data_IF_771267684386
#
_entry.id   IF_771267684386
#
_cell.length_a   1.000
_cell.length_b   1.000
_cell.length_c   1.000
_cell.angle_alpha   90.00
_cell.angle_beta   90.00
_cell.angle_gamma   90.00
#
_symmetry.space_group_name_H-M   'P 1'
#
loop_
_entity.id
_entity.type
_entity.pdbx_description
1 polymer ?
#
# COMPACT_ATOMS: atom_id res chain seq x y z
N UNK A 1 0.33 -13.62 0.62
CA UNK A 1 0.22 -12.69 1.91
C UNK A 1 -0.11 -11.91 1.50
N UNK A 2 0.75 -10.91 0.17
CA UNK A 2 0.75 -9.62 -0.17
C UNK A 2 -0.47 -9.08 -0.57
N UNK A 3 -0.56 -10.17 -1.75
CA UNK A 3 -1.98 -10.10 -2.46
C UNK A 3 -3.30 -10.28 -1.71
N UNK A 4 -3.53 -10.83 -0.64
CA UNK A 4 -4.56 -10.80 0.27
C UNK A 4 -4.57 -9.84 0.89
N UNK A 5 -3.69 -9.18 1.25
CA UNK A 5 -3.83 -7.87 2.37
C UNK A 5 -4.20 -6.62 1.12
N UNK A 6 -3.76 -6.23 -0.11
CA UNK A 6 -4.24 -5.57 -0.69
C UNK A 6 -6.17 -6.07 -1.23
N UNK A 7 -6.13 -7.09 -1.35
CA UNK A 7 -7.68 -7.16 -1.48
C UNK A 7 -8.32 -7.01 -0.58
N UNK A 8 -8.01 -7.38 0.83
CA UNK A 8 -8.93 -6.90 2.32
C UNK A 8 -8.99 -5.67 2.27
N UNK A 9 -7.65 -4.59 1.44
CA UNK A 9 -7.85 -3.30 1.68
C UNK A 9 -8.86 -2.64 1.02
N UNK A 10 -8.87 -3.29 -0.50
CA UNK A 10 -10.01 -3.20 -1.88
C UNK A 10 -11.19 -3.26 -2.10
N UNK A 11 -11.62 -4.24 -0.88
CA UNK A 11 -12.61 -4.81 -0.80
C UNK A 11 -14.43 -3.69 -0.27
N UNK A 12 -13.67 -2.98 0.88
CA UNK A 12 -14.13 -2.11 1.64
C UNK A 12 -14.76 -1.05 0.37
N UNK A 13 -13.71 -0.59 -0.49
CA UNK A 13 -14.39 -0.08 -1.69
C UNK A 13 -15.41 -0.66 -2.59
N UNK A 14 -15.09 -1.65 -2.70
CA UNK A 14 -16.47 -2.31 -3.32
C UNK A 14 -17.50 -2.49 -2.42
N UNK A 15 -18.15 -2.58 -0.90
CA UNK A 15 -18.60 -2.61 -0.77
C UNK A 15 -19.61 -1.63 0.13
N UNK A 16 -18.78 -0.64 -0.53
CA UNK A 16 -18.82 0.95 0.09
C UNK A 16 -21.29 1.06 -0.43
N UNK A 17 -21.64 0.94 -1.66
CA UNK A 17 -23.00 1.30 -1.97
C UNK A 17 -23.78 0.42 -1.09
N UNK A 18 -23.63 -0.91 -0.53
CA UNK A 18 -24.01 -2.22 0.06
C UNK A 18 -24.18 -1.88 1.37
N UNK A 19 -22.90 -1.30 2.13
CA UNK A 19 -23.10 -0.68 3.36
C UNK A 19 -24.06 0.40 3.56
N UNK A 20 -24.11 1.14 2.80
CA UNK A 20 -25.25 2.39 2.75
C UNK A 20 -26.74 1.41 2.53
N UNK A 21 -26.87 0.96 1.89
CA UNK A 21 -28.43 0.41 1.57
C UNK A 21 -28.39 -0.73 2.94
N UNK A 22 -27.61 -1.53 2.92
CA UNK A 22 -28.25 -2.43 4.33
C UNK A 22 -27.60 -2.40 5.54
N UNK A 23 -26.29 -1.30 5.99
CA UNK A 23 -26.07 -1.00 7.59
C UNK A 23 -26.28 0.22 7.99
N UNK A 24 -26.73 1.58 6.85
CA UNK A 24 -27.43 2.91 6.73
C UNK A 24 -25.88 3.59 7.24
N UNK A 25 -25.22 3.08 6.47
CA UNK A 25 -23.87 3.62 6.74
C UNK A 25 -23.63 5.21 5.84
N UNK A 26 -23.76 5.98 6.31
CA UNK A 26 -23.93 7.37 5.21
C UNK A 26 -22.39 7.93 4.60
N UNK A 27 -22.15 8.79 3.83
CA UNK A 27 -20.62 8.45 2.88
C UNK A 27 -19.88 9.58 4.02
N UNK A 28 -19.53 9.95 4.98
CA UNK A 28 -19.51 10.62 5.77
C UNK A 28 -18.54 9.47 7.26
N UNK A 29 -19.67 8.62 7.29
CA UNK A 29 -19.33 7.27 8.42
C UNK A 29 -18.47 6.49 7.16
N UNK A 30 -18.44 6.21 6.34
CA UNK A 30 -17.96 5.63 5.67
C UNK A 30 -16.61 6.00 5.41
N UNK A 31 -16.27 7.08 5.41
CA UNK A 31 -15.09 7.83 5.26
C UNK A 31 -13.87 8.05 6.13
N UNK A 32 -15.28 8.54 7.36
CA UNK A 32 -13.83 8.03 9.06
C UNK A 32 -13.50 6.41 9.19
N UNK A 33 -14.73 5.51 8.84
CA UNK A 33 -14.58 3.95 8.98
C UNK A 33 -13.18 3.90 8.46
N UNK A 34 -13.58 4.37 7.05
CA UNK A 34 -12.30 3.56 6.26
C UNK A 34 -10.81 4.37 6.73
N UNK A 35 -10.69 5.34 7.01
CA UNK A 35 -9.65 6.05 7.23
C UNK A 35 -9.20 5.85 9.06
N UNK A 36 -10.13 5.25 10.15
CA UNK A 36 -9.56 4.97 11.23
C UNK A 36 -8.44 3.60 11.15
N UNK A 37 -9.08 2.74 10.14
CA UNK A 37 -7.90 1.59 10.10
C UNK A 37 -6.49 2.12 9.82
N UNK A 38 -6.00 3.19 9.43
CA UNK A 38 -4.90 3.74 9.26
C UNK A 38 -4.18 4.51 10.59
N UNK A 39 -5.08 5.09 11.31
CA UNK A 39 -5.00 5.48 12.85
C UNK A 39 -4.19 4.40 13.60
N UNK A 40 -4.86 3.06 13.72
CA UNK A 40 -4.25 1.92 14.56
C UNK A 40 -3.22 1.50 13.95
N UNK A 41 -3.60 1.33 12.49
CA UNK A 41 -2.38 0.40 11.90
C UNK A 41 -1.17 1.47 11.50
N UNK A 42 -0.87 2.47 11.89
CA UNK A 42 0.23 3.60 12.19
C UNK A 42 0.84 3.47 13.41
N UNK A 43 -0.22 3.89 14.75
CA UNK A 43 0.25 3.37 16.49
C UNK A 43 0.89 1.99 16.38
N UNK A 44 0.00 0.66 16.22
CA UNK A 44 0.77 -0.42 16.31
C UNK A 44 1.74 -0.76 15.51
N UNK A 45 2.00 -0.16 14.57
CA UNK A 45 2.97 -0.52 13.53
C UNK A 45 4.53 -1.08 14.16
N UNK A 46 4.96 0.07 14.92
CA UNK A 46 6.36 0.06 15.61
C UNK A 46 6.26 -0.95 16.71
N UNK A 47 5.33 -1.02 17.67
CA UNK A 47 5.25 -2.40 18.68
C UNK A 47 5.07 -3.70 17.87
N UNK A 48 4.14 -4.08 17.03
CA UNK A 48 4.02 -4.79 16.55
C UNK A 48 5.66 -5.89 15.94
N UNK A 49 6.41 -4.90 14.78
CA UNK A 49 7.45 -5.00 14.41
C UNK A 49 8.56 -5.17 15.54
N UNK A 50 8.81 -4.83 16.80
CA UNK A 50 9.10 -5.36 17.96
C UNK A 50 8.88 -7.02 18.83
N UNK A 51 7.66 -6.96 18.37
CA UNK A 51 7.10 -8.35 18.84
C UNK A 51 7.25 -9.63 17.57
N UNK A 52 7.11 -9.36 16.29
CA UNK A 52 8.19 -9.94 15.22
C UNK A 52 9.44 -10.40 15.38
N UNK A 53 10.22 -8.88 15.69
CA UNK A 53 12.05 -10.11 16.32
C UNK A 53 12.29 -10.29 17.03
N UNK A 54 11.45 -10.32 18.46
CA UNK A 54 11.56 -11.24 19.71
C UNK A 54 10.79 -12.74 19.17
N UNK A 55 9.74 -13.08 18.89
CA UNK A 55 8.94 -14.28 18.55
C UNK A 55 9.34 -15.05 17.53
N UNK A 56 9.85 -14.55 15.83
CA UNK A 56 9.97 -14.28 14.94
C UNK A 56 9.40 -14.23 13.96
N UNK A 57 9.45 -14.44 12.79
CA UNK A 57 8.59 -14.06 11.80
C UNK A 57 7.61 -15.00 11.53
N UNK A 58 7.68 -16.24 11.42
CA UNK A 58 6.68 -17.10 11.25
C UNK A 58 5.45 -17.00 11.76
N UNK A 59 6.02 -17.24 13.27
CA UNK A 59 4.79 -16.94 14.00
C UNK A 59 3.56 -16.09 14.04
N UNK A 60 4.40 -14.91 13.92
CA UNK A 60 4.20 -13.52 13.59
C UNK A 60 3.32 -12.52 12.54
N UNK A 61 3.87 -13.51 11.44
CA UNK A 61 3.05 -13.24 10.50
C UNK A 61 1.88 -14.30 10.18
N UNK A 62 1.54 -15.21 11.13
CA UNK A 62 0.41 -16.32 11.30
C UNK A 62 -0.43 -15.65 12.05
N UNK A 63 0.16 -14.92 13.01
CA UNK A 63 -0.66 -14.25 14.14
C UNK A 63 -1.23 -12.94 13.24
N UNK A 64 -0.42 -12.34 12.65
CA UNK A 64 -1.21 -11.10 11.69
C UNK A 64 -2.26 -11.60 10.59
N UNK A 65 -2.21 -12.70 9.80
CA UNK A 65 -2.85 -12.80 8.81
C UNK A 65 -4.39 -13.85 9.48
N UNK A 66 -4.48 -14.62 10.40
CA UNK A 66 -5.32 -14.98 11.21
C UNK A 66 -6.01 -13.97 11.75
N UNK A 67 -5.74 -13.04 13.04
CA UNK A 67 -6.77 -12.15 13.41
C UNK A 67 -6.78 -11.36 12.50
N UNK A 68 -5.87 -11.06 11.26
CA UNK A 68 -6.38 -9.70 10.68
C UNK A 68 -8.06 -10.58 9.60
N UNK A 69 -7.74 -11.70 9.28
CA UNK A 69 -8.56 -12.75 8.78
C UNK A 69 -9.96 -12.82 9.18
N UNK A 70 -9.68 -13.12 10.84
CA UNK A 70 -10.97 -13.15 11.68
C UNK A 70 -12.16 -11.62 11.64
N UNK A 71 -11.10 -10.56 11.77
CA UNK A 71 -11.97 -9.45 12.16
C UNK A 71 -12.45 -8.93 10.59
N UNK A 72 -11.83 -9.26 9.46
CA UNK A 72 -12.28 -9.27 8.18
C UNK A 72 -13.13 -9.70 7.96
N UNK A 73 -13.55 -10.83 8.13
CA UNK A 73 -14.95 -11.96 8.86
C UNK A 73 -15.93 -11.28 9.24
N UNK A 74 -15.62 -10.90 10.62
CA UNK A 74 -15.94 -10.11 11.30
C UNK A 74 -16.99 -8.87 10.64
N UNK A 75 -16.58 -8.20 10.09
CA UNK A 75 -17.42 -6.81 8.97
C UNK A 75 -18.68 -7.75 8.69
N UNK A 76 -19.11 -8.83 8.19
CA UNK A 76 -20.09 -9.31 7.86
C UNK A 76 -21.44 -9.03 9.01
N UNK A 77 -21.14 -8.66 10.15
CA UNK A 77 -21.84 -8.67 10.71
C UNK A 77 -22.39 -7.10 11.40
N UNK A 78 -21.89 -6.31 10.60
CA UNK A 78 -21.56 -4.76 10.68
C UNK A 78 -23.13 -4.04 10.47
N UNK A 79 -23.66 -3.74 11.68
CA UNK A 79 -25.06 -3.07 11.48
C UNK A 79 -25.37 -1.84 11.67
N UNK A 80 -24.22 -0.67 11.86
CA UNK A 80 -24.58 0.70 11.46
C UNK A 80 -22.95 1.03 11.48
N UNK A 81 -22.78 2.44 12.05
CA UNK A 81 -21.41 3.10 11.98
C UNK A 81 -20.65 2.82 12.86
N UNK A 82 -20.96 2.76 14.25
CA UNK A 82 -20.35 2.13 15.37
C UNK A 82 -19.60 1.04 15.37
N UNK A 83 -20.43 -0.07 15.29
CA UNK A 83 -20.06 -1.47 14.82
C UNK A 83 -19.15 -1.48 13.49
N UNK A 84 -19.21 -0.83 12.53
CA UNK A 84 -17.96 -0.55 11.52
C UNK A 84 -17.12 0.12 12.15
N UNK A 85 -17.06 1.19 13.18
CA UNK A 85 -15.86 1.99 13.04
C UNK A 85 -14.84 0.88 14.31
N UNK A 86 -15.52 0.48 15.42
CA UNK A 86 -14.70 -0.68 15.80
C UNK A 86 -14.18 -1.83 15.35
N UNK A 87 -14.89 -2.25 14.17
CA UNK A 87 -13.96 -3.18 13.17
C UNK A 87 -12.84 -2.70 12.49
N UNK A 88 -12.77 -1.88 11.95
CA UNK A 88 -12.03 -0.93 11.41
C UNK A 88 -10.74 -0.91 12.30
N UNK A 89 -10.90 -0.07 13.39
CA UNK A 89 -9.99 -0.04 14.33
C UNK A 89 -9.68 -1.18 14.81
N UNK A 90 -9.97 -2.32 15.00
CA UNK A 90 -9.81 -4.12 15.23
C UNK A 90 -8.65 -4.37 14.19
N UNK A 91 -9.36 -3.86 12.46
CA UNK A 91 -9.02 -4.66 11.54
C UNK A 91 -7.05 -3.64 11.83
N UNK A 92 -7.25 -2.70 11.48
CA UNK A 92 -5.82 -1.76 11.83
C UNK A 92 -4.57 -2.16 13.23
N UNK A 93 -5.37 -2.19 14.09
CA UNK A 93 -4.43 -3.31 15.34
C UNK A 93 -3.96 -4.66 14.47
N UNK A 94 -5.02 -5.82 14.04
CA UNK A 94 -4.82 -6.90 13.50
C UNK A 94 -3.74 -6.66 12.46
N UNK A 95 -3.55 -6.20 11.41
CA UNK A 95 -2.87 -6.01 10.09
C UNK A 95 -1.42 -5.15 10.67
N UNK A 96 -1.42 -4.66 11.65
CA UNK A 96 -0.01 -3.47 11.58
C UNK A 96 1.15 -4.34 12.16
N UNK A 97 2.26 -3.56 11.21
CA UNK A 97 3.52 -4.16 11.06
C UNK A 97 3.33 -5.73 10.16
N UNK A 98 2.81 -5.55 9.28
CA UNK A 98 2.47 -6.54 8.16
C UNK A 98 3.38 -6.63 7.19
N UNK A 99 3.47 -5.08 6.72
CA UNK A 99 4.73 -4.75 5.63
C UNK A 99 5.72 -4.34 5.89
N UNK A 100 6.17 -3.50 7.10
CA UNK A 100 7.85 -3.42 7.59
C UNK A 100 8.08 -4.91 8.05
N UNK A 101 7.62 -5.83 8.81
CA UNK A 101 7.66 -7.19 9.39
C UNK A 101 8.09 -7.90 7.90
N UNK A 102 7.75 -8.05 6.66
CA UNK A 102 7.91 -8.51 5.21
C UNK A 102 9.20 -8.02 5.01
N UNK A 103 9.26 -7.12 5.03
CA UNK A 103 10.78 -5.96 4.41
C UNK A 103 12.17 -7.07 5.44
N UNK A 104 11.47 -6.66 6.63
CA UNK A 104 12.08 -7.52 8.06
C UNK A 104 12.65 -8.91 7.48
N UNK A 105 11.77 -9.40 7.31
CA UNK A 105 11.83 -10.89 6.98
C UNK A 105 12.70 -11.13 5.79
N UNK A 106 12.87 -10.68 5.12
CA UNK A 106 13.44 -10.44 3.49
C UNK A 106 14.44 -9.99 3.62
N UNK A 107 14.86 -9.23 4.82
CA UNK A 107 16.67 -8.90 5.26
C UNK A 107 16.96 -9.92 5.75
N UNK A 108 16.52 -11.05 6.44
CA UNK A 108 17.19 -12.00 6.98
C UNK A 108 17.52 -12.93 6.11
N UNK A 109 16.76 -13.22 4.53
CA UNK A 109 17.11 -14.07 3.78
C UNK A 109 17.96 -13.40 2.75
N UNK A 110 17.64 -12.27 2.53
CA UNK A 110 18.16 -11.77 0.91
C UNK A 110 19.31 -10.33 1.61
N UNK A 111 20.77 -10.66 0.84
CA UNK A 111 21.93 -9.56 0.75
C UNK A 111 21.83 -8.46 0.36
N UNK A 112 21.96 -7.36 0.55
CA UNK A 112 21.63 -5.74 -0.21
C UNK A 112 21.75 -5.65 -1.25
N UNK A 113 22.79 -6.53 -1.71
CA UNK A 113 22.86 -6.43 -3.68
C UNK A 113 21.44 -7.29 -4.18
N UNK A 114 20.79 -8.16 -3.23
CA UNK A 114 19.60 -8.88 -3.75
C UNK A 114 18.27 -8.75 -4.09
N UNK A 115 18.24 -7.63 -2.51
CA UNK A 115 17.26 -6.98 -1.84
C UNK A 115 16.35 -6.41 -2.28
N UNK A 116 16.97 -5.26 -2.88
CA UNK A 116 16.24 -4.19 -4.38
C UNK A 116 15.11 -5.03 -4.84
N UNK A 117 16.03 -6.11 -5.69
CA UNK A 117 15.37 -6.70 -6.68
C UNK A 117 14.41 -7.90 -5.89
N UNK A 118 13.85 -8.16 -5.02
CA UNK A 118 12.92 -8.92 -4.25
C UNK A 118 12.11 -8.14 -3.93
N UNK A 119 12.28 -7.11 -3.44
CA UNK A 119 11.31 -6.05 -2.50
C UNK A 119 10.37 -5.46 -3.98
N UNK A 120 11.39 -5.35 -5.54
CA UNK A 120 10.13 -5.07 -6.32
C UNK A 120 9.79 -5.64 -7.26
N UNK A 121 9.89 -7.22 -6.80
CA UNK A 121 8.96 -8.11 -7.24
C UNK A 121 7.92 -8.02 -6.07
N UNK A 122 8.22 -8.35 -4.85
CA UNK A 122 6.93 -7.51 -4.23
C UNK A 122 5.61 -6.68 -3.89
N UNK A 123 6.35 -5.58 -4.76
CA UNK A 123 5.81 -4.68 -4.85
C UNK A 123 4.41 -5.00 -6.20
N UNK A 124 4.81 -5.79 -6.57
CA UNK A 124 3.73 -6.73 -7.82
C UNK A 124 2.76 -6.61 -7.57
N UNK A 125 2.67 -7.24 -6.10
CA UNK A 125 1.78 -7.77 -5.04
C UNK A 125 0.14 -6.90 -5.12
N UNK A 126 0.42 -5.67 -5.16
CA UNK A 126 -0.55 -4.79 -5.33
C UNK A 126 -1.42 -4.59 -6.24
N UNK A 127 -1.16 -4.19 -7.67
CA UNK A 127 -1.53 -4.22 -8.78
C UNK A 127 -2.18 -5.82 -8.97
N UNK A 128 -1.83 -6.60 -8.62
CA UNK A 128 -2.03 -7.91 -9.15
C UNK A 128 -3.62 -8.85 -8.08
N UNK A 129 -3.10 -7.83 -7.32
CA UNK A 129 -4.33 -7.71 -5.73
C UNK A 129 -5.67 -7.51 -6.57
N UNK A 130 -5.43 -6.02 -6.82
CA UNK A 130 -6.63 -5.42 -7.52
C UNK A 130 -7.30 -5.84 -8.66
N UNK A 131 -6.48 -6.37 -9.96
CA UNK A 131 -6.25 -7.21 -11.00
C UNK A 131 -7.15 -8.11 -10.83
N UNK A 132 -7.45 -8.91 -9.78
CA UNK A 132 -8.24 -10.41 -9.62
C UNK A 132 -9.06 -9.68 -8.45
N UNK A 133 -8.92 -8.87 -7.69
CA UNK A 133 -9.70 -9.19 -6.10
C UNK A 133 -11.02 -7.84 -7.01
N UNK A 134 -10.86 -7.49 -8.26
CA UNK A 134 -12.40 -6.32 -8.65
C UNK A 134 -13.33 -7.42 -9.15
N UNK A 135 -12.62 -8.49 -9.97
CA UNK A 135 -13.62 -9.52 -10.77
C UNK A 135 -14.11 -10.23 -9.37
N UNK A 136 -13.16 -10.61 -8.25
CA UNK A 136 -13.60 -11.60 -7.07
C UNK A 136 -14.59 -11.27 -6.44
N UNK A 137 -15.05 -10.00 -5.99
CA UNK A 137 -15.27 -8.82 -4.82
C UNK A 137 -16.96 -8.82 -5.90
N UNK A 138 -16.76 -8.29 -7.10
CA UNK A 138 -17.83 -8.32 -8.13
C UNK A 138 -18.96 -9.61 -8.36
N UNK A 139 -18.11 -10.25 -8.64
CA UNK A 139 -19.16 -11.30 -8.72
C UNK A 139 -19.27 -11.81 -7.19
N UNK A 140 -18.62 -11.82 -6.08
CA UNK A 140 -19.12 -11.99 -4.63
C UNK A 140 -20.39 -11.22 -4.06
N UNK A 141 -20.54 -9.92 -4.84
CA UNK A 141 -21.67 -8.63 -4.41
C UNK A 141 -22.45 -8.99 -5.47
N UNK A 142 -22.52 -9.52 -6.56
CA UNK A 142 -23.52 -10.17 -7.15
C UNK A 142 -24.31 -11.32 -7.10
N UNK A 143 -23.61 -12.18 -5.93
CA UNK A 143 -24.47 -13.48 -5.84
C UNK A 143 -25.98 -12.58 -4.90
N UNK A 144 -26.92 -13.31 -5.45
CA UNK A 144 -28.07 -13.29 -4.47
C UNK A 144 -28.21 -13.91 -2.85
N UNK A 145 -28.93 -13.30 -2.30
CA UNK A 145 -29.13 -13.58 -0.74
C UNK A 145 -29.28 -15.19 -0.55
N UNK A 146 -28.14 -16.23 0.26
CA UNK A 146 -28.20 -17.10 0.15
C UNK A 146 -28.55 -17.25 1.75
N UNK A 147 -29.78 -18.11 2.28
CA UNK A 147 -29.52 -18.35 3.85
C UNK A 147 -29.60 -16.91 4.99
N UNK A 148 -29.97 -15.86 4.31
CA UNK A 148 -29.89 -14.47 4.75
C UNK A 148 -29.03 -13.73 4.87
N UNK A 149 -27.90 -14.67 4.35
CA UNK A 149 -26.15 -13.91 4.32
C UNK A 149 -26.52 -12.65 2.90
N UNK A 150 -25.78 -11.37 2.38
CA UNK A 150 -26.19 -10.96 1.77
C UNK A 150 -24.69 -10.97 0.62
N UNK A 151 -24.49 -10.42 -0.45
CA UNK A 151 -23.32 -10.73 -1.46
C UNK A 151 -22.30 -10.32 -0.87
N UNK A 152 -22.35 -9.13 0.13
CA UNK A 152 -20.91 -8.08 0.51
C UNK A 152 -20.90 -8.51 1.54
N UNK A 153 -21.71 -9.88 2.60
CA UNK A 153 -21.20 -10.21 4.02
C UNK A 153 -20.31 -11.50 3.06
N UNK A 154 -20.86 -12.38 1.92
CA UNK A 154 -20.33 -13.23 1.51
C UNK A 154 -18.61 -12.91 1.14
N UNK A 155 -18.77 -11.81 0.49
CA UNK A 155 -16.98 -11.09 0.07
C UNK A 155 -16.38 -11.21 1.73
N UNK A 156 -16.74 -10.50 2.36
CA UNK A 156 -15.92 -10.20 3.64
C UNK A 156 -15.84 -11.81 4.15
N UNK A 157 -16.72 -12.59 4.36
CA UNK A 157 -16.45 -13.89 4.45
C UNK A 157 -15.47 -14.61 4.38
N UNK A 158 -15.69 -14.81 2.83
CA UNK A 158 -14.75 -15.71 1.84
C UNK A 158 -13.11 -14.80 2.02
N UNK A 159 -13.09 -13.41 1.72
CA UNK A 159 -11.70 -12.84 1.53
C UNK A 159 -11.17 -13.10 2.71
N UNK A 160 -11.81 -13.27 4.17
CA UNK A 160 -11.21 -12.92 5.39
C UNK A 160 -10.59 -14.40 5.54
N UNK A 161 -11.77 -15.41 5.50
CA UNK A 161 -10.84 -17.06 5.51
C UNK A 161 -10.18 -17.30 4.46
N UNK A 162 -9.80 -16.68 3.27
CA UNK A 162 -8.71 -16.62 2.49
C UNK A 162 -7.46 -16.53 3.19
N UNK A 163 -7.78 -14.83 3.66
CA UNK A 163 -6.27 -14.90 4.86
C UNK A 163 -5.89 -15.79 6.06
N UNK A 164 -7.02 -16.36 6.86
CA UNK A 164 -6.68 -17.21 7.80
C UNK A 164 -6.04 -18.31 7.00
N UNK A 165 -6.53 -19.01 6.00
CA UNK A 165 -5.92 -20.24 5.12
C UNK A 165 -4.07 -20.15 4.63
N UNK A 166 -4.47 -18.67 4.17
CA UNK A 166 -3.04 -18.52 3.50
C UNK A 166 -2.06 -18.27 5.20
N UNK A 167 -2.40 -17.57 6.05
CA UNK A 167 -1.61 -17.45 7.14
C UNK A 167 -1.54 -18.83 7.83
N UNK A 168 -2.32 -19.81 8.40
CA UNK A 168 -2.07 -21.19 8.44
C UNK A 168 -1.08 -21.70 7.68
N UNK A 169 -0.99 -21.53 6.40
CA UNK A 169 -0.52 -22.26 5.39
C UNK A 169 1.03 -21.61 5.87
N UNK A 170 1.07 -20.46 5.71
CA UNK A 170 2.76 -19.55 5.97
C UNK A 170 2.97 -19.97 7.27
N UNK A 171 2.47 -20.68 8.03
CA UNK A 171 3.49 -20.76 9.18
C UNK A 171 4.02 -21.92 9.21
N UNK A 172 3.63 -22.84 8.46
CA UNK A 172 4.40 -24.52 7.99
C UNK A 172 5.11 -24.07 6.79
N UNK A 173 5.00 -23.25 5.84
CA UNK A 173 6.24 -23.03 4.77
C UNK A 173 6.94 -22.03 4.83
N UNK A 174 6.89 -21.02 6.09
CA UNK A 174 8.15 -19.89 6.32
C UNK A 174 9.10 -20.42 7.37
N UNK A 175 10.38 -20.31 7.20
CA UNK A 175 10.97 -20.71 7.68
C UNK A 175 11.63 -19.31 8.43
N UNK A 176 12.00 -19.18 10.06
CA UNK A 176 12.59 -18.23 10.40
C UNK A 176 13.89 -17.19 9.60
N UNK A 177 14.96 -18.41 9.88
CA UNK A 177 16.06 -17.51 9.42
C UNK A 177 16.40 -18.47 8.48
N UNK A 178 17.68 -18.37 7.30
CA UNK A 178 18.17 -19.34 6.64
C UNK A 178 19.13 -20.14 7.21
N UNK A 179 19.60 -19.72 8.71
CA UNK A 179 20.33 -21.22 9.33
C UNK A 179 19.65 -22.19 9.74
N UNK A 180 17.92 -22.46 9.76
CA UNK A 180 17.41 -23.36 10.02
C UNK A 180 16.42 -24.14 8.96
N UNK A 181 17.09 -23.30 7.52
CA UNK A 181 16.50 -23.95 6.64
C UNK A 181 17.10 -25.40 6.00
N UNK A 182 16.28 -26.63 6.03
CA UNK A 182 16.79 -27.70 5.66
C UNK A 182 16.73 -27.89 4.39
N UNK A 183 16.03 -27.31 3.54
CA UNK A 183 16.28 -27.45 2.06
C UNK A 183 17.71 -26.89 1.40
N UNK A 184 17.94 -25.92 2.19
CA UNK A 184 19.46 -25.30 1.64
C UNK A 184 20.59 -26.06 1.78
N UNK A 185 21.38 -26.84 0.10
CA UNK A 185 22.75 -27.04 0.70
C UNK A 185 23.77 -26.69 1.60
N UNK A 186 24.72 -27.23 2.21
CA UNK A 186 25.11 -26.69 3.17
C UNK A 186 26.11 -25.92 2.73
N UNK A 187 26.77 -26.17 1.70
CA UNK A 187 28.41 -24.77 1.21
C UNK A 187 27.38 -23.59 0.56
N UNK A 188 26.17 -23.68 0.27
CA UNK A 188 25.48 -22.61 0.00
C UNK A 188 24.81 -21.95 1.07
N UNK A 189 24.26 -22.35 2.04
CA UNK A 189 24.06 -22.34 3.22
C UNK A 189 25.03 -21.33 4.16
N UNK A 190 25.98 -21.76 4.17
CA UNK A 190 27.50 -21.32 4.73
C UNK A 190 27.79 -19.87 3.99
N UNK A 191 27.41 -19.71 2.92
CA UNK A 191 27.85 -18.52 1.88
C UNK A 191 27.19 -17.52 2.14
N UNK A 192 26.04 -18.42 2.04
CA UNK A 192 24.73 -16.77 2.64
C UNK A 192 24.86 -16.45 4.01
N UNK A 193 24.82 -17.23 4.85
CA UNK A 193 25.02 -16.89 6.35
C UNK A 193 26.17 -16.16 6.35
N UNK A 194 27.39 -16.16 6.17
CA UNK A 194 28.80 -15.28 5.74
C UNK A 194 28.67 -14.12 5.38
N UNK A 195 28.06 -14.08 4.22
CA UNK A 195 27.52 -12.78 3.73
C UNK A 195 26.54 -11.78 4.77
N UNK A 196 25.51 -12.48 5.28
CA UNK A 196 24.75 -11.78 6.41
C UNK A 196 25.27 -11.14 7.22
N UNK A 197 26.14 -12.30 8.10
CA UNK A 197 27.18 -11.69 9.08
C UNK A 197 27.85 -10.57 8.75
N UNK A 198 28.25 -10.83 7.61
CA UNK A 198 29.03 -9.69 7.70
C UNK A 198 28.47 -8.01 7.24
N UNK A 199 27.06 -8.08 6.74
CA UNK A 199 26.47 -7.40 6.85
C UNK A 199 25.96 -6.91 7.80
N UNK A 200 25.62 -7.80 9.03
CA UNK A 200 25.36 -7.24 10.24
C UNK A 200 26.71 -7.08 11.21
N UNK A 201 27.55 -7.18 11.02
CA UNK A 201 28.66 -6.43 11.46
C UNK A 201 29.51 -5.34 11.21
N UNK A 202 28.93 -4.93 10.13
CA UNK A 202 28.97 -3.90 8.94
C UNK A 202 28.22 -2.64 9.87
N UNK A 203 26.68 -3.12 9.90
CA UNK A 203 25.75 -2.47 10.50
C UNK A 203 25.89 -1.93 11.98
N UNK A 204 26.29 -2.65 12.41
CA UNK A 204 26.75 -2.40 14.44
C UNK A 204 27.83 -1.71 14.56
N UNK A 205 28.56 -1.90 13.62
CA UNK A 205 29.97 -0.69 14.04
C UNK A 205 29.89 0.56 13.04
N UNK A 206 28.63 1.33 12.77
CA UNK A 206 28.51 2.34 12.56
C UNK A 206 27.33 2.98 13.46
N UNK A 207 27.34 2.25 14.29
CA UNK A 207 26.82 2.75 15.66
C UNK A 207 25.15 3.63 15.47
N UNK A 208 24.48 3.51 16.64
CA UNK A 208 23.29 4.89 16.43
C UNK A 208 23.21 6.12 16.15
N UNK A 209 22.96 6.60 15.24
CA UNK A 209 23.04 8.00 15.03
C UNK A 209 21.82 7.75 15.78
N UNK A 210 21.61 9.09 16.88
CA UNK A 210 20.54 9.62 17.20
C UNK A 210 19.03 9.32 16.89
N UNK A 211 18.26 8.30 16.85
CA UNK A 211 16.78 8.58 16.54
C UNK A 211 16.14 10.16 16.08
N UNK A 212 16.03 10.17 17.40
CA UNK A 212 15.38 12.15 17.70
C UNK A 212 15.96 13.01 16.78
N UNK A 213 17.26 12.95 16.50
CA UNK A 213 17.49 14.13 15.27
C UNK A 213 17.30 13.39 13.71
N UNK A 214 17.30 12.32 13.63
CA UNK A 214 16.49 12.29 12.10
C UNK A 214 15.17 12.63 11.79
N UNK A 215 13.98 12.75 13.15
CA UNK A 215 12.88 12.77 12.84
C UNK A 215 12.50 14.64 12.78
N UNK A 216 13.81 15.45 13.02
CA UNK A 216 13.78 16.29 13.14
C UNK A 216 14.36 17.31 11.96
N UNK A 217 14.96 16.35 11.42
CA UNK A 217 15.63 16.65 9.85
C UNK A 217 14.58 16.91 8.71
N UNK A 218 15.12 18.33 8.37
CA UNK A 218 13.73 19.23 7.36
C UNK A 218 13.58 18.04 6.11
N UNK A 219 14.82 17.55 5.97
CA UNK A 219 14.63 16.46 4.40
C UNK A 219 13.52 15.44 5.16
N UNK A 220 13.42 15.09 5.83
CA UNK A 220 12.96 13.81 6.30
C UNK A 220 11.55 14.09 6.54
N UNK A 221 11.55 15.18 7.21
CA UNK A 221 10.24 15.85 7.20
C UNK A 221 9.44 16.25 5.79
N UNK A 222 10.04 16.78 4.78
CA UNK A 222 9.99 17.06 3.00
C UNK A 222 9.63 15.09 2.85
N UNK A 223 9.97 14.47 2.96
CA UNK A 223 9.68 12.91 2.71
C UNK A 223 8.63 12.30 2.93
N UNK A 224 8.38 12.99 4.81
CA UNK A 224 7.10 12.58 5.08
C UNK A 224 5.97 13.19 4.63
N UNK A 225 5.82 14.49 4.08
CA UNK A 225 4.69 15.16 3.36
C UNK A 225 4.72 14.40 2.17
N UNK A 226 5.28 14.24 1.05
CA UNK A 226 5.64 13.78 0.13
C UNK A 226 4.49 12.53 0.18
N UNK A 227 5.36 11.57 0.62
CA UNK A 227 5.13 10.33 1.29
C UNK A 227 3.51 10.05 1.46
N UNK A 228 3.34 11.17 2.34
CA UNK A 228 1.72 10.88 2.78
C UNK A 228 0.33 11.78 1.54
N UNK A 229 1.24 12.25 1.06
CA UNK A 229 0.38 12.87 -0.12
C UNK A 229 0.58 11.84 -1.35
N UNK A 230 1.29 11.02 -2.03
CA UNK A 230 1.14 9.71 -2.46
C UNK A 230 0.07 9.00 -1.77
N UNK A 231 0.58 8.74 -0.71
CA UNK A 231 -0.72 7.79 -0.28
C UNK A 231 -2.27 8.04 -0.09
N UNK A 232 -2.25 9.38 0.15
CA UNK A 232 -3.75 10.05 -0.05
C UNK A 232 -4.59 10.05 -1.30
N UNK A 233 -3.41 10.46 -2.46
CA UNK A 233 -3.85 10.09 -3.86
C UNK A 233 -4.14 8.54 -4.09
N UNK A 234 -3.45 7.47 -3.79
CA UNK A 234 -3.05 5.75 -4.38
C UNK A 234 -4.51 5.43 -3.03
N UNK A 235 -4.90 5.86 -2.16
CA UNK A 235 -6.49 5.70 -1.30
C UNK A 235 -7.44 5.99 -1.56
N UNK A 236 -7.16 7.63 -2.09
CA UNK A 236 -8.38 8.00 -3.06
C UNK A 236 -8.97 7.31 -4.08
N UNK A 237 -7.31 6.79 -4.83
CA UNK A 237 -8.58 5.94 -5.85
C UNK A 237 -8.88 4.32 -5.37
N UNK A 238 -8.30 3.69 -4.25
CA UNK A 238 -8.49 2.42 -3.76
C UNK A 238 -10.14 2.41 -3.21
N UNK A 239 -10.34 3.66 -2.39
CA UNK A 239 -11.69 3.53 -2.10
C UNK A 239 -13.07 4.04 -2.48
N UNK A 240 -12.77 5.18 -3.76
CA UNK A 240 -13.77 5.26 -4.54
C UNK A 240 -13.56 4.73 -6.42
N UNK A 241 -12.72 3.92 -6.67
CA UNK A 241 -12.25 3.59 -7.90
C UNK A 241 -13.58 3.02 -8.26
N UNK A 242 -14.47 1.53 -7.58
CA UNK A 242 -15.65 1.13 -8.15
C UNK A 242 -16.61 1.87 -8.00
N UNK A 243 -17.18 2.58 -7.16
CA UNK A 243 -18.06 3.77 -7.23
C UNK A 243 -18.93 4.67 -7.93
N UNK A 244 -17.25 5.25 -8.59
CA UNK A 244 -16.69 5.96 -9.58
C UNK A 244 -17.20 5.21 -10.98
N UNK A 245 -16.61 4.29 -11.41
CA UNK A 245 -16.85 3.06 -12.86
C UNK A 245 -17.96 2.70 -12.17
N UNK A 246 -18.96 2.39 -11.23
CA UNK A 246 -20.38 1.99 -11.24
C UNK A 246 -20.86 3.42 -11.47
N UNK A 247 -20.75 5.00 -11.56
CA UNK A 247 -21.66 6.13 -11.50
C UNK A 247 -21.66 6.47 -13.09
N UNK A 248 -20.06 6.54 -13.83
CA UNK A 248 -20.23 6.58 -15.06
C UNK A 248 -21.29 5.64 -16.20
N UNK A 249 -20.92 4.03 -15.72
CA UNK A 249 -21.37 3.41 -16.34
C UNK A 249 -23.23 2.86 -16.31
N UNK A 250 -23.49 3.69 -15.45
CA UNK A 250 -24.84 3.50 -14.75
C UNK A 250 -25.27 2.75 -14.39
N UNK A 251 -24.43 2.14 -13.35
CA UNK A 251 -24.89 0.27 -13.01
C UNK A 251 -24.09 0.50 -11.44
N UNK A 252 -24.98 -0.80 -10.63
CA UNK A 252 -24.99 -0.60 -9.22
C UNK A 252 -23.18 -1.75 -9.06
N UNK A 253 -22.40 -1.47 -8.18
CA UNK A 253 -21.76 -2.09 -8.27
C UNK A 253 -21.61 -3.84 -7.81
N UNK A 254 -20.93 -4.34 -8.76
CA UNK A 254 -21.15 -6.05 -9.39
C UNK A 254 -19.88 -6.46 -10.39
N UNK A 255 -20.58 -7.23 -11.18
CA UNK A 255 -19.76 -8.14 -11.94
C UNK A 255 -18.86 -7.09 -13.08
N UNK A 256 -20.10 -6.51 -14.07
CA UNK A 256 -19.40 -5.58 -14.95
C UNK A 256 -18.40 -4.52 -14.31
N UNK A 257 -18.73 -3.69 -12.87
CA UNK A 257 -18.01 -3.15 -12.40
C UNK A 257 -16.63 -3.48 -11.75
N UNK A 258 -16.98 -4.45 -11.42
CA UNK A 258 -15.32 -5.40 -10.68
C UNK A 258 -14.16 -5.74 -11.72
N UNK A 259 -15.04 -6.15 -13.10
CA UNK A 259 -14.18 -6.30 -14.08
C UNK A 259 -13.47 -5.02 -15.12
N UNK A 260 -14.33 -3.92 -15.01
CA UNK A 260 -13.66 -2.57 -15.37
C UNK A 260 -12.76 -1.74 -14.65
N UNK A 261 -13.17 -2.29 -13.14
CA UNK A 261 -12.29 -2.03 -12.07
C UNK A 261 -10.95 -2.39 -12.17
N UNK A 262 -10.71 -3.51 -12.61
CA UNK A 262 -9.40 -4.08 -12.84
C UNK A 262 -8.45 -3.55 -14.28
N UNK A 263 -9.17 -2.68 -15.01
CA UNK A 263 -8.23 -2.06 -16.47
C UNK A 263 -7.10 -1.54 -15.86
N UNK A 264 -7.61 -0.02 -14.71
CA UNK A 264 -6.27 0.80 -14.51
C UNK A 264 -5.29 0.24 -13.73
N UNK A 265 -5.51 -0.99 -12.99
CA UNK A 265 -4.57 -1.50 -12.61
C UNK A 265 -3.97 -2.75 -13.09
N UNK A 266 -4.45 -2.78 -14.15
CA UNK A 266 -3.46 -3.70 -15.57
C UNK A 266 -2.64 -2.63 -16.11
N UNK A 267 -3.08 -1.75 -16.26
CA UNK A 267 -2.18 -0.63 -16.59
C UNK A 267 -1.20 0.32 -15.26
N UNK A 268 -1.39 -0.23 -14.30
CA UNK A 268 -0.71 0.28 -13.20
C UNK A 268 0.57 -0.68 -12.77
N UNK A 269 0.08 -1.77 -13.17
CA UNK A 269 0.95 -3.17 -13.07
C UNK A 269 2.12 -3.06 -14.09
N UNK A 270 1.62 -2.55 -15.38
CA UNK A 270 2.81 -1.66 -16.63
C UNK A 270 3.76 -1.18 -16.36
N UNK A 271 2.91 0.11 -15.90
CA UNK A 271 3.94 1.60 -15.56
C UNK A 271 4.58 0.96 -14.21
N UNK A 272 4.46 0.63 -13.40
CA UNK A 272 5.26 -0.40 -12.59
C UNK A 272 6.42 -1.11 -12.81
N UNK A 273 6.29 -1.52 -13.80
CA UNK A 273 7.59 -2.09 -14.75
C UNK A 273 8.45 -1.26 -15.43
N UNK A 274 8.14 -0.65 -15.93
CA UNK A 274 9.03 0.51 -17.16
C UNK A 274 9.13 1.51 -16.57
N UNK A 275 8.48 2.32 -16.19
CA UNK A 275 8.90 3.66 -15.31
C UNK A 275 10.25 3.64 -14.61
N UNK A 276 10.19 2.53 -13.16
CA UNK A 276 11.50 2.35 -12.57
C UNK A 276 12.87 2.20 -13.11
N UNK A 277 12.64 1.10 -14.17
CA UNK A 277 12.83 0.97 -15.10
C UNK A 277 14.14 1.86 -15.95
N UNK A 278 12.76 3.16 -16.76
CA UNK A 278 13.66 3.71 -17.75
C UNK A 278 14.31 4.95 -16.66
N UNK A 279 13.86 4.92 -15.13
CA UNK A 279 14.52 6.03 -14.64
C UNK A 279 15.82 5.19 -14.20
N UNK A 280 15.98 4.26 -13.67
CA UNK A 280 17.42 3.42 -13.32
C UNK A 280 17.98 3.94 -14.64
N UNK A 281 17.77 3.49 -15.79
CA UNK A 281 18.78 3.67 -17.30
C UNK A 281 19.49 4.67 -17.13
N UNK A 282 17.78 5.92 -17.40
CA UNK A 282 18.43 7.31 -17.70
C UNK A 282 18.83 8.30 -16.07
N UNK A 283 19.18 7.53 -15.12
CA UNK A 283 19.30 8.37 -13.78
C UNK A 283 18.73 9.45 -13.63
N UNK A 284 17.23 9.89 -14.11
CA UNK A 284 16.57 10.76 -13.15
C UNK A 284 15.34 10.01 -12.88
N UNK A 285 15.18 9.83 -11.92
CA UNK A 285 14.30 9.56 -11.01
C UNK A 285 13.37 10.54 -10.39
N UNK A 286 14.28 11.69 -9.83
CA UNK A 286 13.48 12.88 -9.82
C UNK A 286 12.71 13.54 -10.92
N UNK A 287 12.75 13.37 -12.44
CA UNK A 287 12.47 14.24 -13.51
C UNK A 287 11.00 13.24 -14.00
N UNK A 288 11.38 11.69 -13.95
CA UNK A 288 10.08 10.80 -14.05
C UNK A 288 9.12 10.70 -12.48
N UNK A 289 9.55 11.18 -11.95
CA UNK A 289 8.81 10.98 -10.32
C UNK A 289 7.40 12.48 -10.40
N UNK A 290 8.26 13.65 -11.20
CA UNK A 290 7.57 14.56 -11.18
C UNK A 290 6.58 14.65 -12.70
N UNK A 291 7.00 14.23 -13.74
CA UNK A 291 6.45 14.12 -14.86
C UNK A 291 4.80 13.31 -14.19
N UNK A 292 5.14 11.65 -14.08
CA UNK A 292 4.40 11.04 -13.46
C UNK A 292 3.26 11.53 -12.73
N UNK A 293 3.59 12.36 -11.67
CA UNK A 293 2.25 13.28 -10.66
C UNK A 293 1.59 13.62 -11.51
N UNK A 294 2.70 14.81 -12.04
CA UNK A 294 1.84 15.63 -12.91
C UNK A 294 0.91 15.27 -14.08
N UNK A 295 1.06 14.75 -14.73
CA UNK A 295 0.31 13.53 -15.90
C UNK A 295 -0.87 12.94 -15.07
N UNK A 296 -0.61 12.06 -14.00
CA UNK A 296 -1.64 11.60 -12.62
C UNK A 296 -2.92 12.60 -12.52
N UNK A 297 -2.53 14.16 -11.74
CA UNK A 297 -2.89 15.30 -11.21
C UNK A 297 -3.79 15.49 -12.33
N UNK A 298 -3.27 15.52 -13.68
CA UNK A 298 -4.11 16.35 -14.67
C UNK A 298 -4.76 14.93 -15.16
N UNK A 299 -4.97 13.86 -15.69
CA UNK A 299 -5.51 12.66 -16.10
C UNK A 299 -6.95 12.79 -14.50
N UNK A 300 -6.36 12.89 -12.99
CA UNK A 300 -7.43 12.96 -12.24
C UNK A 300 -8.24 14.30 -12.13
N UNK A 301 -7.97 15.39 -12.41
CA UNK A 301 -8.80 16.38 -13.19
C UNK A 301 -9.88 16.72 -14.52
N UNK A 302 -9.72 15.50 -15.19
CA UNK A 302 -10.27 15.48 -16.43
C UNK A 302 -11.35 14.24 -16.54
N UNK A 303 -11.27 13.35 -14.82
CA UNK A 303 -12.06 12.32 -14.69
C UNK A 303 -13.22 12.37 -14.66
N UNK A 304 -13.83 13.91 -13.84
CA UNK A 304 -14.99 13.67 -13.01
C UNK A 304 -16.09 14.34 -14.60
N UNK A 305 -15.20 15.18 -15.74
CA UNK A 305 -15.60 16.68 -16.74
C UNK A 305 -16.16 15.23 -18.10
N UNK A 306 -15.71 14.05 -18.39
CA UNK A 306 -15.33 13.14 -19.14
C UNK A 306 -16.35 12.17 -19.24
N UNK A 307 -16.29 11.90 -20.82
CA UNK A 307 -17.53 10.95 -20.86
C UNK A 307 -16.75 9.55 -20.79
N UNK A 308 -17.73 8.60 -20.25
CA UNK A 308 -16.89 7.39 -19.65
C UNK A 308 -16.24 6.82 -20.51
N UNK A 309 -15.59 6.23 -21.64
CA UNK A 309 -14.17 6.39 -22.11
C UNK A 309 -12.79 7.39 -21.47
N UNK A 310 -13.51 8.46 -21.64
CA UNK A 310 -12.45 9.45 -21.20
C UNK A 310 -12.27 9.30 -19.45
N UNK A 311 -13.33 9.40 -18.84
CA UNK A 311 -13.01 8.43 -17.93
C UNK A 311 -12.06 7.41 -17.31
N UNK A 312 -12.65 6.52 -18.12
CA UNK A 312 -11.61 5.57 -17.65
C UNK A 312 -10.26 5.64 -18.47
N UNK A 313 -9.78 5.94 -19.34
CA UNK A 313 -8.74 6.69 -19.50
C UNK A 313 -7.79 7.14 -18.44
N UNK A 314 -8.76 8.49 -18.27
CA UNK A 314 -8.32 9.49 -17.21
C UNK A 314 -7.63 8.34 -16.25
N UNK A 315 -9.08 7.14 -15.05
CA UNK A 315 -8.28 6.44 -14.20
C UNK A 315 -7.01 5.83 -14.64
N UNK A 316 -7.06 5.13 -16.16
CA UNK A 316 -5.44 4.15 -16.25
C UNK A 316 -4.52 5.41 -16.05
N UNK A 317 -4.49 6.10 -16.49
CA UNK A 317 -3.49 7.10 -16.16
C UNK A 317 -2.98 7.45 -14.85
N UNK A 318 -3.62 7.91 -13.97
CA UNK A 318 -4.06 7.94 -12.36
C UNK A 318 -3.46 7.45 -11.68
N UNK A 319 -3.99 6.07 -11.74
CA UNK A 319 -3.58 4.79 -11.21
C UNK A 319 -2.60 4.23 -11.39
N UNK A 320 -2.05 4.00 -12.73
CA UNK A 320 -0.80 3.60 -13.37
C UNK A 320 0.67 4.79 -12.88
N UNK A 321 -0.09 6.48 -12.57
CA UNK A 321 1.21 6.79 -11.93
C UNK A 321 1.09 6.81 -10.54
N UNK A 322 0.17 7.02 -9.54
CA UNK A 322 0.24 6.80 -8.33
C UNK A 322 1.26 5.34 -7.59
N UNK A 323 0.99 4.19 -8.67
CA UNK A 323 1.50 3.12 -8.23
C UNK A 323 2.95 3.00 -8.50
N UNK A 324 3.22 3.47 -9.63
CA UNK A 324 4.62 3.87 -10.24
C UNK A 324 5.16 4.67 -9.80
N UNK A 325 4.77 5.81 -8.94
CA UNK A 325 5.96 6.75 -8.34
C UNK A 325 6.46 5.83 -7.00
N UNK A 326 5.95 4.94 -6.08
CA UNK A 326 6.44 4.79 -5.05
C UNK A 326 7.70 4.17 -4.96
N UNK A 327 7.86 3.36 -5.98
CA UNK A 327 9.37 2.93 -6.46
C UNK A 327 10.85 3.94 -6.16
N UNK A 328 10.19 4.75 -7.04
CA UNK A 328 11.27 6.44 -7.40
C UNK A 328 11.00 6.82 -6.41
N UNK A 329 9.75 7.05 -5.44
CA UNK A 329 9.96 8.13 -4.14
C UNK A 329 10.70 7.24 -3.09
N UNK A 330 11.05 5.85 -2.91
CA UNK A 330 11.89 5.41 -2.29
C UNK A 330 12.95 5.23 -2.52
N UNK A 331 13.58 5.38 -3.50
CA UNK A 331 14.99 6.16 -4.05
C UNK A 331 15.57 7.42 -3.23
N UNK A 332 15.08 8.20 -3.23
CA UNK A 332 15.03 9.37 -2.50
C UNK A 332 15.74 9.26 -0.87
N UNK A 333 14.99 9.00 -0.19
CA UNK A 333 15.36 8.86 1.29
C UNK A 333 16.29 7.38 1.22
N UNK A 334 16.09 6.26 0.93
CA UNK A 334 17.31 5.05 0.92
C UNK A 334 18.50 5.95 0.33
N UNK A 335 18.63 7.23 -0.35
CA UNK A 335 20.06 7.14 -1.26
C UNK A 335 20.49 8.38 0.18
N UNK A 336 19.39 9.23 0.89
CA UNK A 336 19.85 10.22 1.84
C UNK A 336 19.97 9.76 3.38
N UNK A 337 19.04 8.01 3.83
CA UNK A 337 19.42 8.00 5.00
C UNK A 337 20.02 6.97 5.10
N UNK A 338 21.22 7.12 5.46
CA UNK A 338 22.60 5.96 5.61
C UNK A 338 22.55 4.58 6.92
N UNK A 339 23.26 4.10 7.36
CA UNK A 339 23.33 2.86 8.05
C UNK A 339 21.55 2.87 9.39
N UNK A 340 21.91 2.94 11.05
CA UNK A 340 20.90 3.30 11.67
C UNK A 340 19.93 4.21 11.24
N UNK A 341 19.79 5.02 11.01
CA UNK A 341 19.10 6.23 10.71
C UNK A 341 18.22 6.04 9.48
N UNK A 342 18.51 5.04 8.83
CA UNK A 342 17.80 5.01 7.77
C UNK A 342 16.43 3.61 8.29
N UNK A 343 16.98 3.18 8.85
CA UNK A 343 16.16 2.16 9.34
C UNK A 343 14.53 2.79 9.87
N UNK A 344 15.03 3.73 11.06
CA UNK A 344 14.04 4.56 11.52
C UNK A 344 13.35 5.45 11.30
N UNK A 345 14.11 6.36 9.96
CA UNK A 345 13.61 7.57 9.43
C UNK A 345 12.76 6.83 8.00
N UNK A 346 12.88 5.41 7.64
CA UNK A 346 11.98 4.88 6.66
C UNK A 346 10.62 4.63 7.24
N UNK A 347 10.77 4.34 8.99
CA UNK A 347 9.64 3.53 9.28
C UNK A 347 8.81 4.84 9.51
N UNK A 348 9.92 6.08 9.92
CA UNK A 348 9.02 7.35 10.45
C UNK A 348 7.98 7.93 8.96
N UNK A 349 8.79 7.89 7.96
CA UNK A 349 7.91 7.99 6.71
C UNK A 349 6.51 7.19 6.24
N UNK A 350 7.37 6.20 6.61
CA UNK A 350 5.72 4.96 6.39
C UNK A 350 4.84 5.09 6.65
N UNK A 351 5.35 5.31 8.60
CA UNK A 351 4.01 5.22 9.24
C UNK A 351 2.78 6.91 9.37
N UNK A 352 3.99 7.75 9.63
CA UNK A 352 3.07 9.09 8.92
C UNK A 352 2.66 9.07 7.95
N UNK A 353 3.48 8.95 6.67
CA UNK A 353 2.72 8.54 5.26
C UNK A 353 1.15 7.92 5.33
N UNK A 354 1.42 6.54 5.88
CA UNK A 354 0.16 5.72 5.49
C UNK A 354 -0.88 6.29 6.29
N UNK A 355 -1.05 7.49 7.04
CA UNK A 355 -2.26 8.54 7.74
C UNK A 355 -2.63 9.26 6.66
N UNK A 356 -2.17 9.36 5.03
CA UNK A 356 -2.87 9.62 4.17
C UNK A 356 -4.03 8.52 3.75
N UNK A 357 -3.83 7.55 3.73
CA UNK A 357 -5.33 7.10 3.82
C UNK A 357 -6.30 7.21 4.74
N UNK A 358 -6.12 7.92 6.18
CA UNK A 358 -7.35 8.31 6.48
C UNK A 358 -7.55 9.37 6.20
N UNK A 359 -6.72 10.79 5.74
CA UNK A 359 -7.39 12.23 5.28
C UNK A 359 -7.98 11.97 3.77
N UNK A 360 -7.23 10.71 3.34
CA UNK A 360 -7.75 11.12 1.60
C UNK A 360 -9.33 10.52 1.37
N UNK A 361 -9.98 9.99 2.01
CA UNK A 361 -11.34 9.93 2.06
C UNK A 361 -12.41 11.04 2.67
N UNK A 362 -11.68 11.41 4.00
CA UNK A 362 -12.65 12.43 4.73
C UNK A 362 -12.45 13.57 4.15
N UNK A 363 -11.15 13.97 3.24
CA UNK A 363 -10.98 15.29 2.34
C UNK A 363 -11.84 14.89 1.57
N UNK A 364 -11.94 13.74 0.77
CA UNK A 364 -13.24 14.04 -0.35
C UNK A 364 -14.85 14.21 0.04
N UNK A 365 -14.58 13.31 1.15
CA UNK A 365 -16.57 13.72 1.45
C UNK A 365 -16.31 15.13 2.02
N UNK A 366 -15.64 15.69 3.09
CA UNK A 366 -15.63 17.26 3.37
C UNK A 366 -15.78 18.11 2.25
N UNK A 367 -14.71 18.12 1.07
CA UNK A 367 -15.30 19.14 -0.21
C UNK A 367 -16.29 18.65 -0.79
N UNK A 368 -16.95 17.57 -1.14
CA UNK A 368 -17.90 17.10 -1.85
C UNK A 368 -19.26 18.10 -0.98
N UNK A 369 -18.75 18.16 0.49
CA UNK A 369 -20.12 18.59 1.07
C UNK A 369 -20.04 19.96 1.38
N UNK A 370 -18.76 20.48 1.47
CA UNK A 370 -18.88 21.78 1.41
C UNK A 370 -19.19 23.35 0.49
N UNK A 371 -17.84 22.20 -0.79
CA UNK A 371 -18.85 23.14 -1.81
C UNK A 371 -19.95 22.57 -2.42
N UNK A 372 -21.15 21.69 -2.33
CA UNK A 372 -21.80 21.44 -2.59
C UNK A 372 -21.71 20.36 -4.47
N UNK A 373 -20.90 20.11 -4.23
CA UNK A 373 -20.32 19.39 -5.39
C UNK A 373 -19.63 18.17 -5.62
N UNK A 374 -20.59 17.52 -6.46
CA UNK A 374 -20.28 15.57 -6.13
C UNK A 374 -19.08 15.33 -6.36
N UNK A 375 -18.11 16.11 -7.52
CA UNK A 375 -16.71 16.33 -7.75
C UNK A 375 -15.77 16.60 -7.47
N UNK A 376 -15.74 17.70 -5.79
CA UNK A 376 -15.04 18.70 -5.24
C UNK A 376 -14.14 18.03 -4.83
N UNK A 377 -14.48 16.75 -4.26
CA UNK A 377 -13.32 15.66 -3.42
C UNK A 377 -12.26 15.11 -4.52
N UNK A 378 -13.01 15.10 -5.44
CA UNK A 378 -11.88 14.90 -6.88
C UNK A 378 -10.77 15.72 -7.05
N UNK A 379 -11.70 16.52 -7.28
CA UNK A 379 -10.60 17.80 -7.64
C UNK A 379 -9.44 18.21 -6.79
N UNK A 380 -9.79 18.27 -5.17
CA UNK A 380 -8.86 18.08 -4.35
C UNK A 380 -8.07 17.16 -4.22
N UNK A 381 -8.20 16.54 -4.35
CA UNK A 381 -7.22 15.02 -4.46
C UNK A 381 -6.22 15.47 -5.64
N UNK A 382 -6.65 15.28 -6.89
CA UNK A 382 -6.01 15.91 -7.65
C UNK A 382 -4.92 17.21 -8.14
N UNK A 383 -5.76 18.24 -7.28
CA UNK A 383 -4.74 19.45 -7.03
C UNK A 383 -3.73 19.01 -5.76
N UNK A 384 -4.01 18.32 -4.33
CA UNK A 384 -2.66 17.96 -3.90
C UNK A 384 -1.82 16.50 -4.59
N UNK A 385 -2.32 16.20 -6.04
CA UNK A 385 -1.36 15.35 -6.31
C UNK A 385 -0.20 16.31 -7.02
N UNK A 386 -0.90 17.25 -8.06
CA UNK A 386 0.20 18.33 -8.49
C UNK A 386 0.66 18.90 -7.78
N UNK A 387 0.54 19.64 -6.52
CA UNK A 387 1.40 19.83 -5.31
C UNK A 387 2.33 19.51 -5.07
N UNK A 388 2.22 17.80 -5.01
CA UNK A 388 2.75 16.74 -4.77
C UNK A 388 3.85 16.24 -5.91
N UNK A 389 3.70 16.64 -6.67
CA UNK A 389 4.75 16.70 -7.79
C UNK A 389 5.40 18.12 -7.86
N UNK A 390 5.21 19.08 -7.71
CA UNK A 390 5.78 20.24 -6.84
C UNK A 390 7.37 19.91 -6.04
N UNK A 391 6.36 19.83 -4.43
CA UNK A 391 6.96 18.60 -3.77
C UNK A 391 8.48 18.18 -4.20
N UNK A 392 8.10 17.26 -4.77
CA UNK A 392 9.00 16.36 -5.37
C UNK A 392 10.43 17.03 -6.28
N UNK A 393 9.67 18.05 -7.21
CA UNK A 393 10.82 18.75 -7.75
C UNK A 393 11.80 19.25 -7.34
N UNK A 394 11.67 19.67 -5.86
CA UNK A 394 12.67 20.59 -4.62
C UNK A 394 13.28 19.39 -3.96
N UNK A 395 12.80 18.17 -4.39
CA UNK A 395 13.88 16.96 -3.37
C UNK A 395 15.67 17.32 -3.87
N UNK A 396 16.56 17.16 -2.96
CA UNK A 396 17.96 17.38 -3.21
C UNK A 396 18.18 16.00 -3.65
N UNK A 397 18.70 15.91 -4.87
CA UNK A 397 19.53 14.50 -4.96
C UNK A 397 20.59 15.04 -4.20
N UNK A 398 21.50 13.87 -3.53
CA UNK A 398 22.50 14.08 -3.09
C UNK A 398 23.35 13.51 -4.61
N UNK A 399 24.45 14.42 -4.76
CA UNK A 399 25.56 14.29 -5.90
C UNK A 399 25.84 12.62 -5.52
N UNK A 400 25.76 12.02 -6.50
CA UNK A 400 26.73 10.62 -6.47
C UNK A 400 28.00 10.92 -6.83
N UNK A 401 28.63 10.74 -5.92
CA UNK A 401 29.91 10.72 -5.90
C UNK A 401 30.37 9.49 -6.83
N UNK A 402 31.22 10.01 -8.48
CA UNK A 402 31.00 9.31 -9.31
C UNK A 402 32.09 8.69 -9.29
N UNK A 403 32.87 7.88 -8.09
CA UNK A 403 33.50 6.77 -8.01
C UNK A 403 33.19 4.93 -8.08
N UNK A 404 32.11 4.55 -8.43
CA UNK A 404 31.40 3.44 -8.62
C UNK A 404 31.48 3.07 -9.95
N UNK A 405 32.09 4.04 -11.15
CA UNK A 405 32.51 3.89 -12.42
C UNK A 405 33.92 3.37 -12.76
N UNK A 406 34.90 3.04 -11.62
CA UNK A 406 36.40 2.92 -11.26
C UNK A 406 36.33 1.30 -11.33
N UNK A 407 35.55 0.57 -10.81
CA UNK A 407 35.20 -0.64 -10.37
C UNK A 407 34.21 -1.72 -11.25
N UNK A 408 33.73 -1.05 -12.27
CA UNK A 408 33.24 -2.25 -13.36
C UNK A 408 34.37 -2.05 -14.64
N UNK A 409 35.60 -2.08 -14.25
CA UNK A 409 36.23 -2.44 -15.60
C UNK A 409 37.65 -3.41 -15.40
N UNK A 410 37.12 -3.83 -14.04
CA UNK A 410 38.50 -5.36 -14.66
C UNK A 410 37.43 -7.10 -14.49
#
# INVERSE_FOLDING_TARGET
MYVVSFLDRANIGFAKQALQVSAGISDAAYAMGAGLFFITYAIFEIPSNIILHRIGARVWMCRIMVSWGLVSMGTMFVAGAISFYILRLLLGIAEAGFFPGIILYLSYWFPNRVRGRVLGLFYFGAPLSFIFGGPLSGILLAMPAKAGIQGWQWMFLSEGFMAVVVGIWAYFYLGDKPADATWLPGPEKQALLAVLEAEEQARRRHGSSAFPAVLMDWRVLHYTLIYFLIQMSVYGVIFYLPTEIAAFLGKTVGIEVGFASAIPWVCALAATYWIPRTADRHQNHRFLAVLVLAVSGFASVLFPAGTPIIALFALCVAASGFIAVQPLFWTFPTSYLADTAAAGGIAFINAIGALGGFFAPNAKVWADVHFRLHSAGLYLLAGLTLVNAVLIAFVHQGKSDGKSDALLSI
#
